data_IF_042530542963
#
_entry.id   IF_042530542963
#
_cell.length_a   1.000
_cell.length_b   1.000
_cell.length_c   1.000
_cell.angle_alpha   90.00
_cell.angle_beta   90.00
_cell.angle_gamma   90.00
#
_symmetry.space_group_name_H-M   'P 1'
#
loop_
_entity.id
_entity.type
_entity.pdbx_description
1 polymer ?
#
# COMPACT_ATOMS: atom_id res chain seq x y z
N UNK A 1 -28.78 -1.81 0.79
CA UNK A 1 -28.67 -1.33 -0.81
C UNK A 1 -29.02 -2.25 -1.94
N UNK A 2 -29.30 -1.85 -2.99
CA UNK A 2 -29.88 -2.62 -4.12
C UNK A 2 -27.64 -3.21 -4.88
N UNK A 3 -28.32 -4.50 -5.17
CA UNK A 3 -26.94 -5.11 -5.27
C UNK A 3 -25.96 -4.54 -6.74
N UNK A 4 -26.88 -3.65 -7.24
CA UNK A 4 -26.75 -3.06 -8.82
C UNK A 4 -25.65 -1.76 -8.33
N UNK A 5 -26.45 -1.40 -7.43
CA UNK A 5 -25.60 0.37 -7.00
C UNK A 5 -23.85 0.31 -6.65
N UNK A 6 -23.88 -1.64 -5.76
CA UNK A 6 -22.75 -1.49 -5.41
C UNK A 6 -21.86 -2.01 -6.70
N UNK A 7 -22.68 -2.68 -7.58
CA UNK A 7 -21.23 -3.35 -8.73
C UNK A 7 -21.13 -1.98 -9.59
N UNK A 8 -21.84 -0.87 -9.80
CA UNK A 8 -21.64 -0.04 -10.49
C UNK A 8 -20.83 0.79 -9.55
N UNK A 9 -20.97 1.49 -8.36
CA UNK A 9 -20.13 2.33 -7.74
C UNK A 9 -18.44 2.03 -7.74
N UNK A 10 -18.56 0.27 -7.40
CA UNK A 10 -17.50 0.06 -6.87
C UNK A 10 -16.56 -0.23 -8.08
N UNK A 11 -17.11 -1.04 -9.37
CA UNK A 11 -16.54 -0.82 -10.88
C UNK A 11 -15.94 0.45 -11.27
N UNK A 12 -16.93 1.46 -11.25
CA UNK A 12 -16.29 3.23 -11.43
C UNK A 12 -15.39 3.37 -10.41
N UNK A 13 -15.21 3.09 -9.42
CA UNK A 13 -14.38 3.36 -8.46
C UNK A 13 -12.73 3.04 -8.53
N UNK A 14 -12.91 1.44 -8.59
CA UNK A 14 -11.50 0.76 -8.97
C UNK A 14 -11.29 1.65 -10.13
N UNK A 15 -12.02 1.67 -11.68
CA UNK A 15 -11.46 2.07 -12.81
C UNK A 15 -11.06 3.50 -12.41
N UNK A 16 -11.50 5.07 -11.68
CA UNK A 16 -10.66 6.03 -10.88
C UNK A 16 -9.62 5.71 -10.72
N UNK A 17 -9.82 4.68 -9.64
CA UNK A 17 -8.52 4.59 -8.61
C UNK A 17 -6.95 4.43 -9.63
N UNK A 18 -7.57 3.16 -10.95
CA UNK A 18 -6.56 2.67 -11.88
C UNK A 18 -5.77 4.08 -12.51
N UNK A 19 -7.04 4.49 -13.15
CA UNK A 19 -6.64 5.87 -13.97
C UNK A 19 -5.64 7.00 -12.97
N UNK A 20 -6.34 7.06 -12.00
CA UNK A 20 -5.39 7.98 -10.61
C UNK A 20 -4.06 7.45 -10.83
N UNK A 21 -3.93 6.33 -10.37
CA UNK A 21 -2.43 5.79 -10.24
C UNK A 21 -1.56 6.00 -11.50
N UNK A 22 -1.76 5.10 -12.58
CA UNK A 22 -1.39 5.28 -14.08
C UNK A 22 -1.09 6.88 -14.02
N UNK A 23 -2.03 8.03 -13.62
CA UNK A 23 -1.53 8.94 -14.18
C UNK A 23 -0.53 10.07 -13.49
N UNK A 24 -0.88 9.24 -11.72
CA UNK A 24 0.39 10.08 -10.66
C UNK A 24 1.72 9.45 -10.61
N UNK A 25 1.71 8.14 -11.66
CA UNK A 25 2.60 7.22 -12.41
C UNK A 25 3.64 7.75 -12.78
N UNK A 26 2.79 8.30 -14.01
CA UNK A 26 3.69 8.79 -15.22
C UNK A 26 4.04 10.24 -15.17
N UNK A 27 3.22 11.21 -13.98
CA UNK A 27 3.42 12.60 -13.80
C UNK A 27 3.80 13.27 -12.60
N UNK A 28 5.16 12.47 -12.42
CA UNK A 28 5.92 12.45 -11.01
C UNK A 28 5.39 13.75 -10.45
N UNK A 29 5.75 14.82 -11.31
CA UNK A 29 5.81 16.19 -10.90
C UNK A 29 4.57 17.06 -10.45
N UNK A 30 3.70 16.44 -11.45
CA UNK A 30 1.87 17.20 -11.05
C UNK A 30 1.70 16.05 -9.76
N UNK A 31 2.05 14.68 -9.33
CA UNK A 31 1.58 14.10 -8.34
C UNK A 31 2.29 14.45 -7.47
N UNK A 32 3.56 15.23 -6.98
CA UNK A 32 4.03 15.96 -5.80
C UNK A 32 3.45 17.38 -5.83
N UNK A 33 3.12 17.79 -6.35
CA UNK A 33 2.56 18.79 -6.42
C UNK A 33 1.41 19.06 -5.74
N UNK A 34 0.08 17.84 -6.15
CA UNK A 34 -0.83 17.58 -5.69
C UNK A 34 -1.09 17.25 -4.38
N UNK A 35 -0.12 16.16 -3.88
CA UNK A 35 0.40 15.56 -2.87
C UNK A 35 0.36 16.97 -1.83
N UNK A 36 1.34 17.60 -2.48
CA UNK A 36 1.44 18.28 -1.34
C UNK A 36 0.28 19.37 -1.24
N UNK A 37 0.02 20.04 -2.19
CA UNK A 37 -2.01 20.53 -2.07
C UNK A 37 -2.43 19.85 -1.57
N UNK A 38 -2.59 18.80 -1.39
CA UNK A 38 -3.75 18.00 -0.43
C UNK A 38 -3.71 18.28 1.05
N UNK A 39 -2.58 18.32 1.71
CA UNK A 39 -2.94 19.64 3.21
C UNK A 39 -3.37 20.65 3.20
N UNK A 40 -3.65 21.18 2.22
CA UNK A 40 -4.10 22.62 2.50
C UNK A 40 -5.71 22.30 2.28
N UNK A 41 -5.99 21.20 2.21
CA UNK A 41 -7.49 20.41 1.97
C UNK A 41 -8.12 20.57 3.72
N UNK A 42 -7.09 20.28 4.37
CA UNK A 42 -7.25 20.24 5.64
C UNK A 42 -8.14 21.15 6.47
N UNK A 43 -9.27 22.64 5.74
CA UNK A 43 -10.10 22.72 6.54
C UNK A 43 -11.43 21.84 5.96
N UNK A 44 -11.70 21.07 4.59
CA UNK A 44 -12.79 20.56 4.14
C UNK A 44 -12.61 19.01 5.34
N UNK A 45 -11.63 18.49 5.77
CA UNK A 45 -11.60 17.39 6.84
C UNK A 45 -12.38 17.85 8.35
N UNK A 46 -11.78 19.24 8.76
CA UNK A 46 -12.63 19.43 10.08
C UNK A 46 -14.18 19.37 9.47
N UNK A 47 -14.71 20.20 8.21
CA UNK A 47 -16.01 20.44 7.93
C UNK A 47 -16.79 19.38 8.06
N UNK A 48 -15.81 18.32 6.74
CA UNK A 48 -16.29 16.67 7.04
C UNK A 48 -16.53 16.29 8.19
N UNK A 49 -16.56 16.33 9.67
CA UNK A 49 -16.57 15.60 10.50
C UNK A 49 -15.40 14.81 11.01
N UNK A 50 -13.65 15.16 10.23
CA UNK A 50 -12.47 14.02 10.29
C UNK A 50 -12.39 14.62 12.47
N UNK A 51 -13.49 14.14 13.61
CA UNK A 51 -12.79 14.25 14.84
C UNK A 51 -12.47 13.27 15.33
N UNK A 52 -11.11 13.74 15.98
CA UNK A 52 -10.48 13.18 17.05
C UNK A 52 -9.05 12.63 16.65
N UNK A 53 -8.26 12.34 17.41
CA UNK A 53 -6.80 12.72 17.14
C UNK A 53 -6.23 11.48 16.01
N UNK A 54 -7.02 10.24 16.09
CA UNK A 54 -6.70 9.08 15.36
C UNK A 54 -7.00 9.09 14.01
N UNK A 55 -7.87 10.27 13.97
CA UNK A 55 -8.13 9.93 12.20
C UNK A 55 -6.85 10.67 11.39
N UNK A 56 -6.79 12.00 12.39
CA UNK A 56 -5.91 13.13 11.81
C UNK A 56 -4.61 11.93 11.77
N UNK A 57 -4.03 11.79 13.05
CA UNK A 57 -2.87 11.00 12.93
C UNK A 57 -3.39 9.89 11.63
N UNK A 58 -3.83 9.36 11.31
CA UNK A 58 -3.74 8.15 10.12
C UNK A 58 -3.95 9.06 8.99
N UNK A 59 -4.83 9.79 8.43
CA UNK A 59 -4.23 10.64 7.09
C UNK A 59 -3.45 10.89 7.07
N UNK A 60 -2.64 12.12 8.41
CA UNK A 60 -1.02 12.52 7.60
C UNK A 60 -0.45 11.04 7.75
N UNK A 61 -0.52 10.20 8.61
CA UNK A 61 0.55 9.13 8.43
C UNK A 61 0.56 8.50 6.61
N UNK A 62 -0.10 8.86 6.31
CA UNK A 62 -0.22 8.44 4.65
C UNK A 62 0.57 9.12 3.69
N UNK A 63 -0.25 10.38 3.96
CA UNK A 63 -0.25 11.78 3.16
C UNK A 63 1.43 11.97 3.09
N UNK A 64 1.70 12.18 4.63
CA UNK A 64 3.39 12.41 4.74
C UNK A 64 4.61 11.74 3.87
N UNK A 65 4.28 10.69 4.32
CA UNK A 65 5.19 9.58 3.56
C UNK A 65 5.05 9.25 1.87
N UNK A 66 3.64 9.29 1.42
CA UNK A 66 3.00 9.84 0.23
C UNK A 66 3.96 11.11 -0.45
N UNK A 67 3.70 11.98 -0.11
CA UNK A 67 4.97 13.48 -0.03
C UNK A 67 6.23 13.22 -0.42
N UNK A 68 7.11 12.05 0.73
CA UNK A 68 8.01 11.99 0.95
C UNK A 68 8.95 10.72 -0.49
N UNK A 69 7.74 9.75 -0.67
CA UNK A 69 7.72 9.16 -2.21
C UNK A 69 8.09 10.14 -3.09
N UNK A 70 7.21 11.01 -2.72
CA UNK A 70 6.99 11.80 -4.63
C UNK A 70 8.53 12.80 -4.78
N UNK A 71 8.61 13.13 -3.12
CA UNK A 71 10.42 13.62 -3.46
C UNK A 71 11.40 13.00 -4.21
N UNK A 72 10.91 11.76 -3.58
CA UNK A 72 12.43 10.91 -3.88
C UNK A 72 11.77 10.16 -4.71
N UNK A 73 11.03 10.19 -5.75
CA UNK A 73 10.56 9.94 -6.96
C UNK A 73 11.48 10.85 -8.06
N UNK A 74 11.26 12.21 -7.69
CA UNK A 74 11.66 13.30 -8.35
C UNK A 74 13.49 13.30 -8.31
N UNK A 75 13.91 13.15 -7.73
CA UNK A 75 14.88 13.05 -7.42
C UNK A 75 16.14 11.41 -8.46
N UNK A 76 15.26 10.69 -7.92
CA UNK A 76 15.80 9.46 -9.01
C UNK A 76 15.26 9.21 -10.35
N UNK A 77 14.22 10.10 -10.33
CA UNK A 77 13.42 9.75 -12.30
C UNK A 77 14.48 10.39 -13.18
N UNK A 78 14.98 9.18 -13.84
CA UNK A 78 15.71 9.43 -15.23
C UNK A 78 15.31 10.45 -16.47
N UNK A 79 13.83 10.82 -16.25
CA UNK A 79 13.34 11.84 -17.27
C UNK A 79 13.76 13.06 -16.55
N UNK A 80 14.25 13.42 -15.57
CA UNK A 80 14.63 14.13 -14.51
C UNK A 80 15.74 14.49 -14.14
N UNK A 81 16.91 13.66 -14.78
CA UNK A 81 17.99 13.56 -14.60
C UNK A 81 18.95 14.82 -14.75
N UNK A 82 19.58 15.51 -13.60
CA UNK A 82 20.49 16.46 -14.07
C UNK A 82 19.51 17.71 -13.54
N UNK A 83 18.35 17.76 -13.53
CA UNK A 83 17.55 19.12 -13.01
C UNK A 83 17.29 19.26 -11.67
N UNK A 84 17.72 18.41 -10.93
CA UNK A 84 17.66 18.34 -9.02
C UNK A 84 18.52 17.91 -8.58
N UNK A 85 19.78 19.24 -8.51
CA UNK A 85 20.98 18.85 -7.84
C UNK A 85 21.20 19.40 -6.51
N UNK A 86 21.90 19.22 -5.44
CA UNK A 86 22.27 19.77 -4.69
C UNK A 86 21.85 18.92 -3.26
N UNK A 87 22.79 19.09 -1.78
CA UNK A 87 22.80 18.11 -0.54
C UNK A 87 22.10 17.70 -0.28
N UNK A 88 20.10 18.16 -0.78
CA UNK A 88 19.14 17.89 -0.13
C UNK A 88 18.68 16.18 -1.21
N UNK A 89 19.05 16.85 -2.49
CA UNK A 89 18.57 15.58 -3.55
C UNK A 89 19.28 14.48 -3.42
N UNK A 90 20.91 15.06 -3.33
CA UNK A 90 21.74 13.66 -3.54
C UNK A 90 21.35 13.26 -2.38
N UNK A 91 21.26 13.21 -1.34
CA UNK A 91 20.57 12.69 0.15
C UNK A 91 19.50 12.18 0.00
N UNK A 92 18.34 12.17 -0.75
CA UNK A 92 17.13 11.28 -1.19
C UNK A 92 17.61 10.21 -2.49
N UNK A 93 18.53 10.05 -2.90
CA UNK A 93 19.16 8.97 -3.63
C UNK A 93 19.75 8.05 -3.02
N UNK A 94 20.26 8.22 -1.61
CA UNK A 94 20.68 7.21 -0.94
C UNK A 94 19.66 6.25 -0.35
N UNK A 95 20.47 5.20 -0.28
CA UNK A 95 19.96 3.92 0.60
C UNK A 95 18.97 4.03 1.59
N UNK A 96 19.25 4.99 2.52
CA UNK A 96 18.43 5.65 3.76
C UNK A 96 17.20 5.80 3.51
N UNK A 97 16.88 6.38 2.20
CA UNK A 97 15.81 6.74 1.52
C UNK A 97 14.51 5.40 1.54
N UNK A 98 15.16 4.08 1.22
CA UNK A 98 14.52 2.88 1.16
C UNK A 98 14.21 2.37 2.68
N UNK A 99 15.48 2.36 3.50
CA UNK A 99 14.83 2.06 4.80
C UNK A 99 13.67 2.75 5.51
N UNK A 100 13.55 3.96 5.29
CA UNK A 100 12.46 4.92 5.71
C UNK A 100 11.32 4.47 5.20
N UNK A 101 10.88 4.26 3.34
CA UNK A 101 10.07 3.45 3.24
C UNK A 101 9.29 2.46 3.48
N UNK A 102 10.28 1.47 3.67
CA UNK A 102 10.35 0.17 4.75
C UNK A 102 10.11 0.16 5.88
N UNK A 103 10.30 1.63 6.53
CA UNK A 103 9.65 1.45 8.01
C UNK A 103 8.36 2.14 8.02
N UNK A 104 7.99 3.13 7.10
CA UNK A 104 6.49 3.25 6.62
C UNK A 104 6.17 2.48 6.44
N UNK A 105 6.20 1.43 5.47
CA UNK A 105 5.45 0.35 5.31
C UNK A 105 5.29 -0.51 6.70
N UNK A 106 5.99 -1.13 6.98
CA UNK A 106 6.35 -1.78 8.54
C UNK A 106 5.62 -1.18 9.48
N UNK A 107 5.39 0.02 9.25
CA UNK A 107 4.56 0.87 10.69
C UNK A 107 3.41 0.87 10.24
N UNK A 108 3.05 1.17 9.50
CA UNK A 108 0.90 0.48 8.39
C UNK A 108 0.65 -0.65 8.61
N UNK A 109 1.83 -1.55 8.63
CA UNK A 109 0.90 -2.49 8.80
C UNK A 109 1.18 -3.40 10.37
N UNK A 110 1.93 -2.56 11.33
CA UNK A 110 2.13 -2.71 12.68
C UNK A 110 0.59 -2.10 13.45
N UNK A 111 0.94 -0.78 13.41
CA UNK A 111 -0.46 0.32 13.58
C UNK A 111 -1.68 -0.66 13.26
N UNK A 112 -2.00 -0.99 12.20
CA UNK A 112 -3.43 -2.17 12.31
C UNK A 112 -3.20 -3.43 12.77
N UNK A 113 -2.03 -3.90 12.85
CA UNK A 113 -1.84 -5.18 13.88
C UNK A 113 -2.47 -5.30 14.91
N UNK A 114 -1.95 -4.28 15.63
CA UNK A 114 -2.24 -3.68 16.99
C UNK A 114 -3.40 -3.21 17.01
N UNK A 115 -4.38 -2.89 16.20
CA UNK A 115 -5.78 -2.62 16.66
C UNK A 115 -6.39 -3.52 15.98
N UNK A 116 -6.40 -4.60 15.55
CA UNK A 116 -6.42 -5.78 15.40
C UNK A 116 -7.43 -6.64 16.56
N UNK A 117 -5.81 -6.64 16.95
CA UNK A 117 -5.41 -7.19 18.48
C UNK A 117 -6.28 -6.31 19.52
N UNK A 118 -6.57 -5.42 19.51
CA UNK A 118 -7.06 -4.49 20.90
C UNK A 118 -8.61 -4.81 20.05
N UNK A 119 -9.15 -5.17 18.74
CA UNK A 119 -10.38 -5.69 18.61
C UNK A 119 -10.78 -7.10 18.60
N UNK A 120 -9.88 -7.25 19.50
CA UNK A 120 -10.22 -9.10 19.40
C UNK A 120 -9.81 -9.97 18.19
N UNK A 121 -9.33 -9.81 17.48
CA UNK A 121 -9.00 -10.64 16.53
C UNK A 121 -7.33 -10.89 15.83
N UNK A 122 -7.17 -11.83 17.06
CA UNK A 122 -6.01 -12.14 17.41
C UNK A 122 -5.13 -13.08 16.52
N UNK A 123 -5.78 -13.87 15.36
CA UNK A 123 -5.46 -14.66 14.52
C UNK A 123 -5.00 -13.64 13.33
N UNK A 124 -6.15 -12.86 12.92
CA UNK A 124 -5.44 -11.76 12.26
C UNK A 124 -4.39 -10.95 12.29
N UNK A 125 -4.16 -10.40 14.24
CA UNK A 125 -3.39 -9.47 14.52
C UNK A 125 -2.21 -10.75 14.27
N UNK A 126 -1.93 -11.90 14.60
CA UNK A 126 -0.88 -12.77 14.21
C UNK A 126 -0.64 -13.10 12.93
N UNK A 127 -1.27 -12.90 12.01
CA UNK A 127 -1.27 -12.85 10.93
C UNK A 127 -0.17 -11.57 10.14
N UNK A 128 -0.77 -10.24 11.17
CA UNK A 128 -0.35 -8.97 10.34
C UNK A 128 1.27 -9.02 10.93
N UNK A 129 1.46 -9.27 12.01
CA UNK A 129 3.06 -9.15 12.45
C UNK A 129 3.68 -10.42 11.58
N UNK A 130 3.39 -11.26 11.21
CA UNK A 130 4.17 -12.57 10.39
C UNK A 130 4.30 -11.89 8.96
N UNK A 131 3.54 -10.75 9.08
CA UNK A 131 4.15 -9.82 7.34
C UNK A 131 4.53 -8.96 7.64
N UNK A 132 4.95 -8.41 9.10
CA UNK A 132 6.23 -7.54 8.99
C UNK A 132 7.29 -7.77 9.28
N UNK A 133 7.56 -9.61 9.43
CA UNK A 133 8.54 -10.31 9.74
C UNK A 133 8.66 -10.60 8.33
N UNK A 134 7.84 -10.81 7.22
CA UNK A 134 8.06 -11.26 5.97
C UNK A 134 8.32 -10.24 5.10
N UNK A 135 8.53 -8.99 5.33
CA UNK A 135 8.68 -7.83 4.26
C UNK A 135 10.18 -8.12 3.96
N UNK A 136 10.46 -8.19 2.73
CA UNK A 136 11.82 -7.82 2.38
C UNK A 136 12.42 -6.94 2.76
N UNK A 137 13.99 -7.31 3.42
CA UNK A 137 14.98 -5.99 3.44
C UNK A 137 15.21 -5.43 2.25
N UNK A 138 15.45 -3.65 1.97
CA UNK A 138 15.98 -3.10 1.30
C UNK A 138 17.55 -3.38 0.94
N UNK A 139 18.36 -3.67 1.58
CA UNK A 139 19.48 -3.74 1.60
C UNK A 139 20.24 -4.82 0.77
N UNK A 140 19.81 -6.14 1.67
CA UNK A 140 20.58 -7.71 1.68
C UNK A 140 20.50 -7.71 0.27
N UNK A 141 19.30 -7.98 -0.76
CA UNK A 141 19.63 -8.20 -2.21
C UNK A 141 19.14 -7.18 -3.17
N UNK A 142 19.03 -5.84 -3.05
CA UNK A 142 18.08 -4.80 -3.79
C UNK A 142 16.76 -5.02 -4.08
N UNK A 143 16.29 -5.76 -3.06
CA UNK A 143 14.76 -5.99 -2.86
C UNK A 143 13.66 -4.55 -3.39
N UNK A 144 14.29 -3.16 -2.84
CA UNK A 144 13.70 -2.14 -3.03
C UNK A 144 14.73 -1.49 -4.42
N UNK A 145 14.33 -0.44 -5.08
CA UNK A 145 14.90 0.32 -5.96
C UNK A 145 13.79 1.55 -6.24
N UNK A 146 14.63 2.63 -6.19
CA UNK A 146 13.50 4.22 -6.76
C UNK A 146 14.43 3.86 -8.48
N UNK A 147 13.68 3.27 -9.11
CA UNK A 147 14.23 3.28 -10.77
C UNK A 147 13.22 3.64 -11.95
N UNK A 148 13.79 3.70 -13.34
CA UNK A 148 13.11 4.08 -14.29
C UNK A 148 12.86 5.63 -14.27
N UNK A 149 12.09 5.49 -15.74
CA UNK A 149 11.71 7.08 -16.08
C UNK A 149 11.25 8.17 -15.29
N UNK A 150 10.65 7.65 -14.00
CA UNK A 150 9.78 7.95 -13.84
C UNK A 150 10.05 8.21 -12.26
N UNK A 151 11.20 7.64 -12.08
CA UNK A 151 11.54 7.28 -10.69
C UNK A 151 11.06 6.09 -9.78
N UNK A 152 10.23 5.00 -10.45
CA UNK A 152 9.46 4.45 -9.55
C UNK A 152 9.85 3.71 -8.36
N UNK A 153 8.98 3.49 -7.53
CA UNK A 153 9.21 2.76 -6.44
C UNK A 153 8.92 1.25 -6.45
N UNK A 154 10.06 0.63 -7.09
CA UNK A 154 10.06 -1.03 -7.33
C UNK A 154 10.12 -1.82 -6.27
N UNK A 155 9.12 -2.31 -5.82
CA UNK A 155 9.37 -3.16 -4.89
C UNK A 155 9.26 -5.23 -4.99
N UNK A 156 10.06 -5.55 -4.87
CA UNK A 156 10.25 -7.20 -5.28
C UNK A 156 9.55 -7.72 -3.96
N UNK A 157 8.17 -8.17 -4.50
CA UNK A 157 7.15 -9.14 -3.46
C UNK A 157 6.90 -10.36 -4.09
N UNK A 158 6.38 -11.47 -3.25
CA UNK A 158 6.06 -12.65 -4.16
C UNK A 158 4.25 -11.99 -4.02
N UNK A 159 3.77 -13.45 -5.15
CA UNK A 159 2.15 -13.30 -4.86
C UNK A 159 1.58 -13.94 -3.89
N UNK A 160 2.40 -14.31 -2.82
CA UNK A 160 2.00 -15.02 -1.98
C UNK A 160 1.78 -13.91 -0.82
N UNK A 161 2.79 -13.16 -0.69
CA UNK A 161 2.93 -11.81 0.10
C UNK A 161 1.96 -10.95 0.02
N UNK A 162 1.78 -10.65 -1.35
CA UNK A 162 0.53 -9.79 -2.07
C UNK A 162 -0.68 -9.65 -1.79
N UNK A 163 -0.93 -11.48 -2.10
CA UNK A 163 -2.04 -11.96 -1.52
C UNK A 163 -2.55 -12.11 0.21
N UNK A 164 -1.61 -12.39 1.23
CA UNK A 164 -1.74 -12.53 2.40
C UNK A 164 -2.45 -11.20 2.97
N UNK A 165 -1.10 -10.11 2.46
CA UNK A 165 -1.57 -8.84 2.88
C UNK A 165 -2.58 -7.87 2.24
N UNK A 166 -3.34 -8.35 1.16
CA UNK A 166 -4.58 -7.68 0.55
C UNK A 166 -5.95 -8.89 1.73
N UNK A 167 -5.74 -9.67 1.50
CA UNK A 167 -6.81 -10.84 2.14
C UNK A 167 -6.60 -10.13 4.15
N UNK A 168 -5.09 -10.15 4.58
CA UNK A 168 -5.26 -9.73 5.89
C UNK A 168 -6.16 -8.01 6.12
N UNK A 169 -5.71 -6.97 5.22
CA UNK A 169 -5.94 -5.93 5.09
C UNK A 169 -7.41 -5.96 4.93
N UNK A 170 -8.10 -6.98 4.03
CA UNK A 170 -9.38 -6.72 3.85
C UNK A 170 -10.28 -7.11 5.19
N UNK A 171 -9.49 -7.98 5.90
CA UNK A 171 -10.14 -8.79 6.88
C UNK A 171 -10.16 -7.35 8.52
N UNK A 172 -9.11 -7.25 8.32
CA UNK A 172 -9.09 -6.01 9.26
C UNK A 172 -9.94 -4.53 9.19
N UNK A 173 -10.23 -4.17 7.85
CA UNK A 173 -11.13 -3.17 7.48
C UNK A 173 -12.82 -4.18 7.51
N UNK A 174 -13.04 -4.65 7.56
CA UNK A 174 -13.69 -5.32 7.78
C UNK A 174 -14.20 -5.62 9.32
N UNK A 175 -13.54 -5.48 9.81
CA UNK A 175 -13.76 -5.77 11.42
C UNK A 175 -13.65 -4.15 12.16
N UNK A 176 -12.37 -3.54 11.58
CA UNK A 176 -12.66 -2.35 12.47
C UNK A 176 -13.98 -1.07 11.82
N UNK A 177 -14.15 -1.35 10.42
CA UNK A 177 -15.16 0.14 10.30
C UNK A 177 -15.83 -0.73 8.89
N UNK A 178 -17.15 -1.64 9.37
CA UNK A 178 -17.83 -2.25 8.36
C UNK A 178 -18.68 -1.35 7.44
N UNK A 179 -19.03 -0.03 7.43
CA UNK A 179 -19.38 0.65 6.80
C UNK A 179 -18.84 0.61 5.46
N UNK A 180 -17.18 0.81 5.70
CA UNK A 180 -16.45 1.04 4.52
C UNK A 180 -15.76 0.29 4.18
N UNK A 181 -16.11 -0.85 4.34
CA UNK A 181 -15.51 -2.20 3.63
C UNK A 181 -15.71 -2.33 2.31
N UNK A 182 -16.46 -2.49 1.73
CA UNK A 182 -16.76 -2.54 0.06
C UNK A 182 -15.65 -1.58 -0.40
N UNK A 183 -15.42 -0.22 -0.43
CA UNK A 183 -15.02 1.36 -0.97
C UNK A 183 -13.48 0.70 -0.39
N UNK A 184 -12.98 -0.23 0.38
CA UNK A 184 -12.07 -0.55 1.15
C UNK A 184 -11.49 -2.30 0.49
N UNK A 185 -12.35 -2.85 -0.14
CA UNK A 185 -11.72 -4.13 -1.43
C UNK A 185 -11.96 -2.77 -2.28
N UNK A 186 -12.79 -2.35 -3.07
CA UNK A 186 -11.77 -1.15 -4.13
C UNK A 186 -10.51 -0.86 -3.90
N UNK A 187 -10.40 -0.12 -3.28
CA UNK A 187 -8.76 0.32 -3.09
C UNK A 187 -7.58 -1.15 -3.73
N UNK A 188 -7.94 -2.19 -2.37
CA UNK A 188 -7.08 -3.07 -2.68
C UNK A 188 -7.42 -3.65 -3.66
N UNK A 189 -8.22 -3.95 -4.41
CA UNK A 189 -8.55 -4.93 -5.88
C UNK A 189 -7.89 -3.73 -6.50
N UNK A 190 -7.59 -2.68 -6.77
CA UNK A 190 -6.79 -1.34 -7.54
C UNK A 190 -5.71 -1.52 -7.46
N UNK A 191 -4.86 -2.02 -5.92
CA UNK A 191 -3.56 -1.96 -6.57
C UNK A 191 -2.94 -2.93 -6.40
N UNK A 192 -3.80 -4.02 -6.62
CA UNK A 192 -3.84 -5.03 -7.07
C UNK A 192 -3.74 -5.35 -8.56
N UNK A 193 -4.79 -5.06 -9.16
CA UNK A 193 -4.61 -5.58 -10.34
C UNK A 193 -3.76 -4.39 -11.35
N UNK A 194 -3.58 -3.32 -11.01
CA UNK A 194 -3.11 -2.56 -11.67
C UNK A 194 -1.35 -3.10 -11.92
N UNK A 195 -0.70 -3.59 -11.16
CA UNK A 195 0.87 -4.35 -11.53
C UNK A 195 0.00 -5.56 -12.35
N UNK A 196 -0.51 -6.27 -12.26
CA UNK A 196 -1.02 -7.16 -12.54
C UNK A 196 -1.57 -6.76 -14.31
N UNK A 197 -2.21 -6.29 -14.78
CA UNK A 197 -2.60 -5.42 -16.26
C UNK A 197 -1.47 -4.73 -16.95
N UNK A 198 -0.22 -4.22 -15.95
CA UNK A 198 1.00 -3.85 -16.58
C UNK A 198 1.65 -4.94 -16.69
N UNK A 199 1.50 -6.35 -16.06
CA UNK A 199 3.04 -7.37 -16.04
C UNK A 199 3.55 -7.02 -15.39
N UNK A 200 3.42 -5.68 -14.55
CA UNK A 200 4.86 -4.99 -13.76
C UNK A 200 5.01 -5.65 -12.27
N UNK A 201 4.76 -6.36 -11.04
CA UNK A 201 4.92 -6.93 -10.39
C UNK A 201 5.31 -6.23 -9.15
N UNK A 202 6.37 -5.71 -9.58
CA UNK A 202 6.90 -4.74 -8.90
C UNK A 202 6.66 -3.45 -8.07
N UNK A 203 5.27 -2.88 -9.37
CA UNK A 203 4.66 -2.07 -8.77
C UNK A 203 3.72 -1.64 -7.83
N UNK A 204 3.47 -2.98 -7.37
CA UNK A 204 2.89 -3.59 -5.97
C UNK A 204 2.31 -2.19 -5.28
N UNK A 205 3.44 -1.95 -4.45
CA UNK A 205 3.76 -1.40 -3.13
C UNK A 205 3.44 0.66 -3.58
N UNK A 206 3.94 0.91 -5.05
CA UNK A 206 3.52 2.44 -5.62
C UNK A 206 1.90 2.43 -5.60
N UNK A 207 0.88 1.63 -6.33
CA UNK A 207 -0.04 1.36 -6.24
C UNK A 207 -1.17 1.51 -5.23
N UNK A 208 -0.54 0.82 -3.82
CA UNK A 208 -0.64 0.92 -2.43
C UNK A 208 -0.75 2.32 -2.13
N UNK A 209 0.42 3.00 -2.19
CA UNK A 209 0.97 4.07 -1.50
C UNK A 209 -0.13 5.23 -2.57
N UNK A 210 -0.22 5.25 -3.67
CA UNK A 210 -1.88 6.33 -4.08
C UNK A 210 -2.99 5.74 -3.93
N UNK A 211 -3.27 4.53 -4.07
CA UNK A 211 -4.83 4.37 -3.81
C UNK A 211 -5.13 4.79 -2.28
N UNK A 212 -4.40 4.17 -1.60
CA UNK A 212 -4.63 4.24 0.29
C UNK A 212 -4.41 5.91 0.21
N UNK A 213 -3.83 6.68 -0.30
CA UNK A 213 -3.75 7.99 0.33
C UNK A 213 -5.15 8.88 -0.57
N UNK A 214 -5.58 8.16 -1.94
CA UNK A 214 -6.29 8.70 -2.31
C UNK A 214 -7.51 8.62 -2.16
N UNK A 215 -7.74 7.63 -1.50
CA UNK A 215 -8.98 7.08 -0.61
C UNK A 215 -9.23 7.82 0.75
N UNK A 216 -8.23 7.73 1.10
CA UNK A 216 -8.12 8.60 2.48
C UNK A 216 -8.53 10.08 2.28
N UNK A 217 -8.09 10.86 1.33
CA UNK A 217 -8.57 12.09 1.20
C UNK A 217 -9.41 12.71 0.31
N UNK A 218 -10.20 11.48 -0.24
CA UNK A 218 -11.68 11.75 -0.66
C UNK A 218 -12.56 11.52 0.31
N UNK A 219 -12.12 10.28 1.54
CA UNK A 219 -13.01 9.95 2.96
C UNK A 219 -13.09 11.57 3.25
N UNK A 220 -12.03 11.89 3.82
CA UNK A 220 -12.32 13.01 4.37
C UNK A 220 -12.51 14.27 3.96
N UNK A 221 -12.67 14.78 2.80
CA UNK A 221 -13.12 15.78 2.29
C UNK A 221 -14.17 15.52 1.91
N UNK A 222 -14.91 14.32 1.76
CA UNK A 222 -16.35 13.87 0.99
C UNK A 222 -16.77 12.40 2.70
N UNK A 223 -16.75 12.82 3.59
CA UNK A 223 -17.10 11.97 4.06
C UNK A 223 -18.47 11.07 4.25
N UNK A 224 -19.59 11.30 3.58
CA UNK A 224 -20.71 10.73 3.66
C UNK A 224 -20.78 9.96 2.12
N UNK A 225 -19.64 10.07 1.01
CA UNK A 225 -19.50 9.57 -0.01
C UNK A 225 -19.89 8.14 -0.52
N UNK A 226 -18.82 7.59 0.53
CA UNK A 226 -18.95 5.89 0.57
C UNK A 226 -20.08 5.60 1.38
N UNK A 227 -20.59 6.18 2.68
CA UNK A 227 -21.60 5.36 3.06
C UNK A 227 -22.98 5.66 2.02
N UNK A 228 -22.90 6.59 1.39
CA UNK A 228 -23.98 6.89 0.57
C UNK A 228 -24.52 5.87 -0.31
N UNK A 229 -22.94 5.40 -1.09
CA UNK A 229 -23.11 4.68 -2.33
C UNK A 229 -22.75 3.23 -2.34
N UNK A 230 -21.79 3.03 -1.18
CA UNK A 230 -21.44 1.47 -0.79
C UNK A 230 -21.53 1.14 0.66
N UNK A 231 -22.23 1.58 1.46
CA UNK A 231 -22.45 1.04 2.92
C UNK A 231 -22.65 -0.50 3.10
N UNK A 232 -21.84 -0.71 3.59
CA UNK A 232 -21.03 -2.25 3.66
C UNK A 232 -21.57 -2.90 5.59
N UNK A 233 -22.04 -2.15 5.96
CA UNK A 233 -22.32 -2.01 7.39
C UNK A 233 -23.02 -3.65 7.69
N UNK A 234 -24.32 -4.14 6.71
CA UNK A 234 -25.14 -4.98 6.26
C UNK A 234 -24.03 -6.36 6.18
N UNK A 235 -23.31 -6.28 5.51
CA UNK A 235 -21.98 -7.19 5.02
C UNK A 235 -21.43 -8.08 6.30
N UNK A 236 -21.52 -7.24 7.64
CA UNK A 236 -20.61 -7.81 8.89
C UNK A 236 -20.96 -8.83 9.26
N UNK A 237 -20.56 -9.95 10.36
CA UNK A 237 -20.64 -10.85 10.42
C UNK A 237 -19.68 -11.61 10.93
N UNK A 238 -19.57 -11.13 12.57
CA UNK A 238 -18.54 -11.78 13.83
C UNK A 238 -18.39 -12.94 13.30
N UNK A 239 -18.45 -14.24 12.97
CA UNK A 239 -18.37 -15.90 12.35
C UNK A 239 -17.57 -15.68 11.48
N UNK A 240 -18.08 -14.78 10.35
CA UNK A 240 -16.94 -14.41 9.07
C UNK A 240 -15.83 -13.94 9.60
N UNK A 241 -15.71 -12.90 10.31
CA UNK A 241 -14.74 -12.17 10.73
C UNK A 241 -13.22 -13.00 11.54
N UNK A 242 -14.05 -13.93 12.43
CA UNK A 242 -13.40 -14.52 12.91
C UNK A 242 -12.73 -15.93 12.05
N UNK A 243 -13.42 -16.67 11.40
CA UNK A 243 -12.87 -17.54 10.41
C UNK A 243 -11.78 -17.09 9.65
N UNK A 244 -12.27 -15.57 8.80
CA UNK A 244 -11.32 -15.61 7.95
C UNK A 244 -10.35 -15.38 8.49
N UNK A 245 -9.92 -14.40 9.82
CA UNK A 245 -8.48 -14.06 10.89
C UNK A 245 -7.55 -15.39 10.76
N UNK A 246 -8.79 -16.85 11.13
CA UNK A 246 -8.11 -18.06 11.04
C UNK A 246 -7.38 -18.49 10.06
N UNK A 247 -8.22 -18.51 8.48
CA UNK A 247 -7.72 -18.77 7.50
C UNK A 247 -6.54 -17.88 6.81
N UNK A 248 -6.16 -16.67 7.43
CA UNK A 248 -5.02 -15.56 7.05
C UNK A 248 -4.23 -16.21 7.94
N UNK A 249 -4.25 -16.73 8.95
CA UNK A 249 -3.08 -17.27 10.26
C UNK A 249 -2.51 -18.66 9.28
N UNK A 250 -3.52 -19.90 9.07
CA UNK A 250 -3.27 -20.84 8.92
C UNK A 250 -2.35 -20.81 7.10
N UNK A 251 -2.43 -19.48 6.41
CA UNK A 251 -1.62 -19.59 5.38
C UNK A 251 -0.67 -18.78 5.17
N UNK A 252 -0.31 -17.69 6.29
CA UNK A 252 1.00 -16.88 6.44
C UNK A 252 2.03 -17.89 7.23
N UNK A 253 1.66 -19.04 8.26
CA UNK A 253 2.44 -20.08 8.81
C UNK A 253 3.73 -20.41 7.76
N UNK A 254 2.98 -21.75 7.12
CA UNK A 254 3.70 -21.71 5.69
C UNK A 254 4.57 -20.84 5.42
N UNK A 255 3.99 -19.69 4.48
CA UNK A 255 4.54 -19.02 4.07
C UNK A 255 5.89 -18.23 4.22
N UNK A 256 5.66 -18.10 5.69
CA UNK A 256 6.80 -17.61 6.70
C UNK A 256 7.89 -19.00 6.73
N UNK A 257 7.99 -19.72 6.86
CA UNK A 257 8.87 -21.05 6.83
C UNK A 257 9.49 -20.94 5.52
N UNK A 258 8.66 -20.85 4.64
CA UNK A 258 8.93 -21.01 2.38
C UNK A 258 9.52 -19.77 2.25
N UNK A 259 9.67 -18.50 2.98
CA UNK A 259 9.81 -17.16 3.06
C UNK A 259 11.73 -17.06 3.65
N UNK A 260 11.76 -17.68 4.70
CA UNK A 260 12.89 -17.88 5.42
C UNK A 260 13.53 -19.08 4.82
N UNK A 261 13.52 -20.02 4.11
CA UNK A 261 13.81 -20.85 3.54
C UNK A 261 14.07 -20.36 2.10
N UNK A 262 13.70 -19.86 1.41
CA UNK A 262 13.94 -18.98 0.10
C UNK A 262 15.61 -18.03 0.67
N UNK A 263 15.33 -17.10 1.38
CA UNK A 263 16.22 -16.50 2.19
C UNK A 263 17.71 -17.21 2.45
N UNK A 264 17.54 -18.56 3.34
CA UNK A 264 19.08 -19.27 3.68
C UNK A 264 19.34 -19.67 2.34
N UNK A 265 18.37 -20.13 1.50
CA UNK A 265 19.09 -21.02 0.49
C UNK A 265 19.65 -19.99 -0.88
N UNK A 266 19.77 -18.54 -0.58
CA UNK A 266 19.81 -17.63 -1.67
C UNK A 266 19.04 -17.56 -2.82
N UNK A 267 17.85 -18.66 -3.13
CA UNK A 267 16.79 -18.97 -3.85
C UNK A 267 15.99 -17.23 -3.96
N UNK A 268 15.86 -16.39 -2.88
CA UNK A 268 14.83 -15.58 -3.33
C UNK A 268 15.07 -14.34 -3.98
N UNK A 269 16.23 -14.00 -4.79
CA UNK A 269 16.57 -13.35 -5.87
C UNK A 269 15.53 -13.98 -6.96
N UNK A 270 15.75 -15.11 -7.14
CA UNK A 270 14.53 -15.40 -8.40
C UNK A 270 13.66 -15.22 -8.17
N UNK A 271 13.17 -16.36 -6.88
CA UNK A 271 11.83 -15.84 -6.52
C UNK A 271 11.02 -14.68 -5.84
N UNK A 272 11.56 -13.93 -5.50
CA UNK A 272 10.66 -12.92 -5.21
C UNK A 272 10.60 -12.00 -6.46
N UNK A 273 11.57 -12.14 -7.24
CA UNK A 273 11.18 -11.50 -8.13
C UNK A 273 10.62 -12.13 -9.43
N UNK A 274 10.17 -13.23 -9.30
CA UNK A 274 8.81 -13.75 -9.99
C UNK A 274 9.68 -14.51 -11.52
N UNK A 275 10.99 -14.50 -11.02
CA UNK A 275 12.01 -15.44 -11.84
C UNK A 275 12.29 -13.94 -13.10
N UNK A 276 12.15 -12.96 -12.97
CA UNK A 276 13.05 -11.44 -13.58
C UNK A 276 14.31 -11.45 -12.90
N UNK A 277 15.61 -12.56 -13.45
CA UNK A 277 16.57 -11.40 -12.91
C UNK A 277 16.50 -10.49 -13.50
N UNK A 278 16.90 -9.40 -12.65
CA UNK A 278 17.57 -7.97 -12.97
C UNK A 278 19.18 -8.83 -13.37
N UNK A 279 19.61 -8.48 -14.43
CA UNK A 279 21.16 -9.04 -14.87
C UNK A 279 21.91 -7.92 -14.25
N UNK A 280 21.78 -7.02 -13.84
CA UNK A 280 22.31 -6.08 -12.91
C UNK A 280 23.15 -6.51 -11.43
N UNK A 281 22.59 -7.47 -11.10
CA UNK A 281 22.72 -8.71 -9.94
C UNK A 281 23.90 -9.39 -10.09
N UNK A 282 24.04 -10.25 -11.52
CA UNK A 282 25.13 -10.85 -11.64
C UNK A 282 26.48 -10.59 -11.65
N UNK A 283 27.06 -9.43 -11.79
CA UNK A 283 28.41 -8.56 -11.65
C UNK A 283 29.01 -8.26 -10.04
N UNK A 284 28.19 -8.48 -9.08
CA UNK A 284 28.13 -7.85 -7.96
C UNK A 284 28.69 -9.73 -6.84
N UNK A 285 28.61 -10.90 -7.45
CA UNK A 285 28.96 -12.06 -6.75
C UNK A 285 30.52 -12.10 -7.14
#
# INVERSE_FOLDING_TARGET
MPLWQYMVSMVVYIGLLMLIVGYMREHVKFANVFWIGSLVTFPMWIMGGVVGWFRWSKILSVIFPTIFVGFSRLANADSLAGKFKGKFWDSLRKEWVLWILYGVLFLNIAEATIKDFTLGNIFNAACGFLLCVTIPFPLKRNFWKLAGKNGELLVYTTIAWNFLYTTWNACFVYGESPVYFASSVCILLAAELYPVLKGRPELYVIARVYTLATHLIIRACFPNLFPALMDSSSWYNAGVLKYWGIINFVLIVPYVFWHMYQLHTGKANISFRRGKVDNTAIEAA
#
